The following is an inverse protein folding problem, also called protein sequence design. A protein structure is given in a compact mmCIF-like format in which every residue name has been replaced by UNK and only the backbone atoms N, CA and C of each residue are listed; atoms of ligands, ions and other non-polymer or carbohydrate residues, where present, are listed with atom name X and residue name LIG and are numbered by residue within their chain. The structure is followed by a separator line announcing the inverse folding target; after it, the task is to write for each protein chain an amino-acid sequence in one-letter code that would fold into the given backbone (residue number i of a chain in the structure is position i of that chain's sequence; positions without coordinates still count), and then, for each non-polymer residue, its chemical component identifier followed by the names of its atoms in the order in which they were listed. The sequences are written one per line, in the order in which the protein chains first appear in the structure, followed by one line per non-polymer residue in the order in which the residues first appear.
data_IF_981874177794
#
_entry.id   IF_981874177794
#
_cell.length_a   1.000
_cell.length_b   1.000
_cell.length_c   1.000
_cell.angle_alpha   90.00
_cell.angle_beta   90.00
_cell.angle_gamma   90.00
#
_symmetry.space_group_name_H-M   'P 1'
#
loop_
_entity.id
_entity.type
_entity.pdbx_description
1 polymer ?
#
# COMPACT_ATOMS: atom_id res chain seq x y z
N UNK A 1 -12.12 -1.10 13.70
CA UNK A 1 -10.67 -1.31 12.81
C UNK A 1 -9.66 -0.76 13.55
N UNK A 2 -8.49 -1.50 13.49
CA UNK A 2 -7.11 -0.64 13.96
C UNK A 2 -6.43 -0.26 13.09
N UNK A 3 -5.94 0.81 13.24
CA UNK A 3 -5.22 1.29 12.04
C UNK A 3 -4.08 0.25 11.11
N UNK A 4 -3.99 -0.85 11.70
CA UNK A 4 -2.77 -2.11 11.42
C UNK A 4 -3.86 -2.71 10.38
N UNK A 5 -4.97 -2.98 10.82
CA UNK A 5 -5.94 -3.70 9.78
C UNK A 5 -6.40 -2.48 8.75
N UNK A 6 -6.77 -1.34 9.01
CA UNK A 6 -6.64 -0.51 7.68
C UNK A 6 -5.91 -0.53 6.41
N UNK A 7 -4.25 -0.34 7.41
CA UNK A 7 -3.28 -0.49 6.26
C UNK A 7 -3.29 -1.86 5.37
N UNK A 8 -3.75 -3.01 6.13
CA UNK A 8 -3.99 -4.23 5.17
C UNK A 8 -5.42 -3.86 4.52
N UNK A 9 -6.23 -3.56 4.66
CA UNK A 9 -7.09 -3.55 3.33
C UNK A 9 -6.44 -2.52 2.42
N UNK A 10 -6.19 -1.94 2.83
CA UNK A 10 -4.87 -0.87 1.76
C UNK A 10 -4.19 -1.72 0.81
N UNK A 11 -3.23 -2.47 1.42
CA UNK A 11 -2.57 -3.20 0.91
C UNK A 11 -3.56 -4.13 -0.13
N UNK A 12 -4.14 -4.85 0.23
CA UNK A 12 -5.28 -5.85 -0.72
C UNK A 12 -5.73 -5.23 -1.59
N UNK A 13 -6.21 -4.20 -1.27
CA UNK A 13 -7.18 -3.32 -2.95
C UNK A 13 -5.48 -2.61 -3.79
N UNK A 14 -4.68 -2.42 -3.42
CA UNK A 14 -3.45 -2.18 -4.39
C UNK A 14 -3.06 -3.23 -4.83
N UNK A 15 -3.11 -4.48 -4.04
CA UNK A 15 -2.48 -5.89 -4.78
C UNK A 15 -3.13 -6.27 -5.83
N UNK A 16 -4.86 -6.68 -5.53
CA UNK A 16 -5.95 -6.32 -6.26
C UNK A 16 -5.61 -5.20 -8.20
N UNK A 17 -4.97 -4.03 -7.79
CA UNK A 17 -5.28 -3.08 -8.73
C UNK A 17 -3.80 -3.62 -9.04
N UNK A 18 -2.70 -4.29 -9.07
CA UNK A 18 -1.70 -4.70 -9.45
C UNK A 18 -1.79 -6.43 -10.82
N UNK A 19 -2.97 -6.52 -10.24
CA UNK A 19 -3.23 -8.39 -10.59
C UNK A 19 -4.35 -8.00 -12.03
N UNK A 20 -5.09 -6.72 -11.88
CA UNK A 20 -6.48 -6.60 -12.64
C UNK A 20 -6.95 -5.92 -12.91
N UNK A 21 -7.22 -4.99 -13.41
CA UNK A 21 -7.84 -3.79 -14.26
C UNK A 21 -9.20 -3.48 -13.63
N UNK A 22 -9.31 -2.57 -12.85
CA UNK A 22 -10.32 -2.00 -11.82
C UNK A 22 -10.75 -0.85 -12.08
N UNK A 23 -12.03 -0.18 -11.53
CA UNK A 23 -12.21 0.93 -11.63
C UNK A 23 -12.02 1.32 -9.84
N UNK A 24 -10.60 1.72 -9.37
CA UNK A 24 -10.30 2.05 -8.77
C UNK A 24 -11.52 2.71 -7.22
N UNK A 25 -12.01 3.52 -7.72
CA UNK A 25 -12.77 4.50 -7.17
C UNK A 25 -13.84 4.25 -6.27
N UNK A 26 -14.56 3.27 -7.63
CA UNK A 26 -15.75 2.05 -7.17
C UNK A 26 -15.00 1.50 -6.25
N UNK A 27 -13.98 0.82 -6.60
CA UNK A 27 -13.66 -0.19 -5.58
C UNK A 27 -13.41 0.04 -3.97
N UNK A 28 -12.87 1.17 -4.11
CA UNK A 28 -12.27 2.24 -2.77
C UNK A 28 -13.89 1.89 -1.87
N UNK A 29 -15.08 2.37 -2.39
CA UNK A 29 -16.59 2.46 -2.04
C UNK A 29 -16.85 1.27 -1.58
N UNK A 30 -16.72 0.49 -2.48
CA UNK A 30 -17.30 -0.93 -1.86
C UNK A 30 -16.16 -1.55 -1.05
N UNK A 31 -14.93 -1.41 -0.85
CA UNK A 31 -14.11 -2.18 0.62
C UNK A 31 -14.65 -1.47 1.90
N UNK A 32 -14.74 -0.04 1.49
CA UNK A 32 -15.19 0.89 3.03
C UNK A 32 -16.56 0.17 3.60
N UNK A 33 -17.44 0.08 2.42
CA UNK A 33 -18.65 -1.32 2.51
C UNK A 33 -19.01 -2.33 3.18
N UNK A 34 -18.06 -3.50 2.22
CA UNK A 34 -17.97 -4.62 2.77
C UNK A 34 -16.97 -4.85 3.78
N UNK A 35 -16.12 -4.38 4.53
CA UNK A 35 -15.10 -4.28 5.73
C UNK A 35 -15.83 -3.56 6.51
N UNK A 36 -16.93 -2.69 6.30
CA UNK A 36 -18.14 -1.88 7.37
C UNK A 36 -16.62 -1.09 8.18
N UNK A 37 -15.96 0.02 7.24
CA UNK A 37 -15.13 1.03 7.59
C UNK A 37 -15.83 2.05 8.06
N UNK A 38 -15.76 2.86 9.35
CA UNK A 38 -17.52 3.20 9.41
C UNK A 38 -17.00 4.86 10.21
N UNK A 39 -15.73 4.95 11.00
CA UNK A 39 -15.07 6.06 11.40
C UNK A 39 -14.25 6.88 10.08
N UNK A 40 -14.92 8.16 10.44
CA UNK A 40 -14.23 9.24 9.21
C UNK A 40 -12.93 9.65 9.41
N UNK A 41 -11.95 8.77 10.37
CA UNK A 41 -10.88 9.55 10.20
C UNK A 41 -10.19 8.10 9.55
N UNK A 42 -10.90 7.03 10.01
CA UNK A 42 -10.05 5.54 8.99
C UNK A 42 -10.54 5.44 7.84
N UNK A 43 -12.29 5.96 7.33
CA UNK A 43 -12.17 6.41 6.03
C UNK A 43 -11.18 7.38 5.43
N UNK A 44 -11.08 8.50 5.41
CA UNK A 44 -10.14 9.42 5.20
C UNK A 44 -8.58 8.64 4.92
N UNK A 45 -8.12 8.07 6.05
CA UNK A 45 -6.70 7.31 6.10
C UNK A 45 -6.83 6.22 4.45
N UNK A 46 -8.10 5.80 4.98
CA UNK A 46 -8.29 4.56 3.45
C UNK A 46 -7.88 5.44 1.82
N UNK A 47 -8.76 6.32 2.03
CA UNK A 47 -9.54 6.77 0.57
C UNK A 47 -7.71 7.57 0.35
N UNK A 48 -7.19 8.46 1.55
CA UNK A 48 -6.11 8.97 1.12
C UNK A 48 -4.92 8.46 0.88
N UNK A 49 -4.24 7.59 1.61
CA UNK A 49 -3.39 6.31 1.38
C UNK A 49 -3.72 5.61 -0.13
N UNK A 50 -4.59 5.36 -0.77
CA UNK A 50 -5.23 4.61 -1.81
C UNK A 50 -4.75 6.23 -2.83
N UNK A 51 -5.09 6.63 -2.95
CA UNK A 51 -5.28 7.66 -3.77
C UNK A 51 -3.96 8.86 -3.39
N UNK A 52 -2.92 8.64 -2.96
CA UNK A 52 -1.78 9.16 -2.90
C UNK A 52 -0.79 8.14 -3.84
N UNK A 53 -1.06 7.16 -3.25
CA UNK A 53 0.33 5.93 -3.54
C UNK A 53 -0.10 5.91 -4.95
N UNK A 54 -1.26 5.75 -5.76
CA UNK A 54 -1.56 6.12 -7.09
C UNK A 54 -1.45 7.43 -7.87
N UNK A 55 -1.65 8.41 -7.18
CA UNK A 55 -0.96 9.49 -7.77
C UNK A 55 0.57 10.12 -7.42
N UNK A 56 1.23 9.27 -6.38
CA UNK A 56 2.68 9.03 -6.67
C UNK A 56 3.65 8.55 -6.89
N UNK A 57 3.00 7.71 -7.65
CA UNK A 57 3.19 6.22 -8.42
C UNK A 57 4.51 6.26 -8.89
N UNK A 58 4.90 7.14 -9.90
CA UNK A 58 5.77 7.61 -10.76
C UNK A 58 6.90 7.86 -10.33
N UNK A 59 6.71 8.42 -9.12
CA UNK A 59 7.77 9.07 -8.16
C UNK A 59 8.27 7.93 -7.34
N UNK A 60 7.08 7.31 -6.65
CA UNK A 60 7.65 6.38 -5.84
C UNK A 60 8.27 4.84 -6.45
N UNK A 61 8.21 4.44 -7.51
CA UNK A 61 8.65 3.76 -8.74
C UNK A 61 9.87 3.86 -8.56
N UNK A 62 10.39 5.38 -9.37
CA UNK A 62 11.78 5.88 -9.34
C UNK A 62 12.80 5.56 -8.00
N UNK A 63 12.19 6.14 -6.97
CA UNK A 63 12.97 6.09 -5.32
C UNK A 63 13.04 4.71 -5.33
N UNK A 64 12.46 3.69 -5.64
CA UNK A 64 12.80 2.35 -5.89
C UNK A 64 13.47 1.79 -6.43
N UNK A 65 13.32 2.46 -7.40
CA UNK A 65 14.67 2.03 -8.44
C UNK A 65 15.52 2.22 -7.97
N UNK A 66 15.99 3.72 -7.23
CA UNK A 66 17.40 4.30 -7.19
C UNK A 66 17.84 3.76 -5.73
N UNK A 67 17.21 3.02 -5.04
CA UNK A 67 17.53 2.38 -3.91
C UNK A 67 17.83 0.64 -4.14
N UNK A 68 16.98 0.08 -5.15
CA UNK A 68 17.54 -1.31 -5.11
C UNK A 68 19.24 -1.38 -5.77
N UNK A 69 19.61 -2.53 -5.12
CA UNK A 69 21.32 -2.95 -5.53
C UNK A 69 21.14 -4.45 -5.98
N UNK A 70 21.30 -4.91 -7.39
CA UNK A 70 21.48 -5.55 -7.72
C UNK A 70 20.12 -6.30 -8.25
N UNK A 71 18.98 -6.05 -7.99
CA UNK A 71 17.29 -6.23 -8.61
C UNK A 71 16.97 -5.25 -9.41
N UNK A 72 16.01 -5.47 -10.51
CA UNK A 72 15.70 -4.70 -11.04
C UNK A 72 13.59 -4.67 -10.97
N UNK A 73 13.23 -3.35 -10.67
CA UNK A 73 12.06 -3.33 -10.26
C UNK A 73 11.37 -4.28 -11.22
N UNK A 74 10.88 -4.33 -11.91
CA UNK A 74 10.75 -5.28 -13.22
C UNK A 74 10.15 -6.52 -12.76
N UNK A 75 11.56 -7.17 -12.14
CA UNK A 75 11.80 -8.40 -11.64
C UNK A 75 11.31 -8.72 -10.32
N UNK A 76 10.48 -7.72 -9.19
CA UNK A 76 9.97 -7.67 -8.28
C UNK A 76 8.61 -8.83 -8.69
N UNK A 77 8.15 -9.74 -7.64
CA UNK A 77 7.25 -10.06 -7.24
C UNK A 77 6.18 -9.14 -7.15
N UNK A 78 4.80 -9.39 -7.53
CA UNK A 78 3.34 -8.26 -7.03
C UNK A 78 3.29 -7.98 -5.45
N UNK A 79 3.68 -8.79 -4.10
CA UNK A 79 3.96 -8.74 -3.24
C UNK A 79 4.72 -7.57 -2.60
N UNK A 80 5.78 -7.88 -3.44
CA UNK A 80 7.35 -6.83 -2.89
C UNK A 80 6.98 -5.51 -2.98
N UNK A 81 6.23 -5.37 -4.63
CA UNK A 81 6.48 -4.16 -5.39
C UNK A 81 5.22 -3.33 -5.05
N UNK A 82 4.22 -3.76 -4.52
CA UNK A 82 3.05 -3.39 -3.12
C UNK A 82 3.57 -2.40 -2.14
N UNK A 83 4.08 -3.59 -1.26
CA UNK A 83 4.51 -3.64 -0.15
C UNK A 83 6.16 -2.27 -0.26
N UNK A 84 6.59 -1.82 -1.43
CA UNK A 84 7.72 -1.27 -1.14
C UNK A 84 7.12 0.29 -1.52
N UNK A 85 5.97 0.21 -2.73
CA UNK A 85 5.41 1.16 -2.92
C UNK A 85 4.77 2.40 -1.72
N UNK A 86 3.98 1.17 -0.79
CA UNK A 86 3.38 2.05 0.51
C UNK A 86 4.23 2.00 1.27
N UNK A 87 5.33 1.69 1.75
CA UNK A 87 6.71 1.58 2.25
C UNK A 87 6.91 2.84 1.80
N UNK A 88 7.55 2.93 1.22
CA UNK A 88 7.89 4.53 0.43
C UNK A 88 7.04 5.80 0.23
N UNK A 89 5.82 5.13 0.30
CA UNK A 89 5.00 6.47 0.37
C UNK A 89 4.91 7.30 1.83
N UNK A 90 4.77 5.84 3.21
CA UNK A 90 4.58 6.32 4.09
C UNK A 90 5.67 7.52 4.32
N UNK A 91 6.75 6.82 4.18
CA UNK A 91 7.94 7.21 5.03
C UNK A 91 8.26 8.77 3.83
N UNK A 92 8.03 8.64 2.60
CA UNK A 92 8.54 10.32 2.04
C UNK A 92 7.43 10.77 1.74
N UNK A 93 6.33 10.70 1.47
CA UNK A 93 4.94 11.64 1.89
C UNK A 93 4.35 12.14 2.86
N UNK A 94 4.50 10.89 3.44
CA UNK A 94 3.41 11.13 4.75
C UNK A 94 4.41 10.98 6.13
N UNK A 95 5.62 11.08 5.78
CA UNK A 95 6.57 10.77 6.93
C UNK A 95 6.45 10.77 8.13
N UNK A 96 5.93 9.29 8.16
CA UNK A 96 5.50 8.27 9.24
C UNK A 96 7.56 8.11 9.25
N UNK A 97 8.16 7.71 10.61
CA UNK A 97 9.35 7.09 10.99
C UNK A 97 9.29 5.82 9.97
N UNK A 98 10.63 5.61 9.86
CA UNK A 98 11.08 4.50 8.66
C UNK A 98 10.70 2.89 9.90
N UNK A 99 11.12 3.03 10.53
CA UNK A 99 11.11 1.68 11.72
C UNK A 99 9.33 1.45 11.85
N UNK A 100 8.52 2.42 11.84
CA UNK A 100 7.41 2.07 11.91
C UNK A 100 6.82 1.65 10.63
N UNK A 101 6.90 2.64 9.30
CA UNK A 101 6.97 1.59 8.03
C UNK A 101 6.98 0.29 8.11
N UNK A 102 8.43 0.02 8.24
CA UNK A 102 9.29 -0.75 7.68
C UNK A 102 8.36 -1.87 8.79
N UNK A 103 8.38 -2.33 9.54
CA UNK A 103 7.67 -2.94 10.56
C UNK A 103 6.10 -3.45 10.06
N UNK A 104 5.57 -2.07 10.26
CA UNK A 104 4.14 -2.00 9.62
C UNK A 104 4.34 -3.17 7.95
N UNK A 105 5.20 -3.01 7.43
CA UNK A 105 5.56 -3.55 5.80
C UNK A 105 5.92 -5.32 6.26
N UNK A 106 6.46 -5.51 7.23
CA UNK A 106 7.03 -6.75 7.67
C UNK A 106 6.07 -7.93 7.75
N UNK A 107 4.78 -7.10 8.95
CA UNK A 107 3.72 -7.53 9.27
C UNK A 107 2.89 -8.05 8.25
N UNK A 108 2.48 -7.58 7.37
CA UNK A 108 1.44 -7.68 5.92
C UNK A 108 2.83 -8.69 5.43
N UNK A 109 4.09 -8.44 5.02
CA UNK A 109 4.21 -9.57 4.40
C UNK A 109 4.34 -11.47 4.86
N UNK A 110 4.28 -10.80 6.19
CA UNK A 110 4.62 -12.26 6.83
C UNK A 110 2.95 -13.33 6.98
N UNK A 111 1.98 -12.53 6.64
CA UNK A 111 0.18 -12.80 6.65
C UNK A 111 0.32 -13.13 5.46
N UNK A 112 1.18 -12.52 4.28
CA UNK A 112 0.75 -12.96 3.06
C UNK A 112 1.84 -13.64 1.90
N UNK A 113 2.86 -13.50 2.67
CA UNK A 113 4.23 -14.11 1.90
C UNK A 113 3.71 -15.97 1.85
N UNK A 114 4.69 -16.48 1.26
CA UNK A 114 4.43 -18.14 1.29
C UNK A 114 5.68 -18.42 2.16
N UNK A 115 5.57 -18.98 2.93
CA UNK A 115 7.01 -19.96 3.73
C UNK A 115 6.95 -21.61 4.02
#
# INVERSE_FOLDING_TARGET
MTRRQIREEIFKLLFERELIDNDIQKRIKEVIEEEKIKKEDQIEFFEEYINGIIENEDILIQRIKDTLDGWTYERLGTLEKVLLKFSFYEIIIKKVGYEIAINEAIEIAKKYSYN
#
